data_IF_031897072552
#
_entry.id   IF_031897072552
#
_cell.length_a   1.000
_cell.length_b   1.000
_cell.length_c   1.000
_cell.angle_alpha   90.00
_cell.angle_beta   90.00
_cell.angle_gamma   90.00
#
_symmetry.space_group_name_H-M   'P 1'
#
loop_
_entity.id
_entity.type
_entity.pdbx_description
1 polymer ?
#
# COMPACT_ATOMS: atom_id res chain seq x y z
N UNK A 1 15.46 28.35 -10.90
CA UNK A 1 16.31 27.05 -10.59
C UNK A 1 15.13 26.15 -11.24
N UNK A 2 15.44 24.86 -12.14
CA UNK A 2 14.35 23.44 -12.11
C UNK A 2 15.29 22.34 -11.61
N UNK A 3 14.23 21.71 -11.07
CA UNK A 3 14.02 20.59 -9.91
C UNK A 3 15.02 19.37 -11.02
N UNK A 4 16.24 18.91 -10.64
CA UNK A 4 16.45 17.67 -11.69
C UNK A 4 16.07 16.97 -11.12
N UNK A 5 15.49 15.68 -12.19
CA UNK A 5 15.15 14.47 -11.45
C UNK A 5 15.95 13.60 -10.51
N UNK A 6 16.92 13.79 -10.25
CA UNK A 6 18.10 13.17 -9.19
C UNK A 6 17.60 13.74 -7.95
N UNK A 7 17.56 15.08 -8.19
CA UNK A 7 17.66 15.85 -6.75
C UNK A 7 16.36 15.27 -6.01
N UNK A 8 15.27 15.19 -7.02
CA UNK A 8 13.83 15.07 -6.44
C UNK A 8 13.80 13.93 -6.25
N UNK A 9 14.49 12.74 -6.46
CA UNK A 9 14.52 11.39 -6.48
C UNK A 9 15.18 11.08 -5.21
N UNK A 10 16.61 11.88 -4.76
CA UNK A 10 17.07 11.86 -3.64
C UNK A 10 15.89 12.39 -2.66
N UNK A 11 15.35 13.25 -2.23
CA UNK A 11 14.67 13.92 -1.79
C UNK A 11 13.58 12.94 -1.27
N UNK A 12 12.87 12.14 -2.02
CA UNK A 12 11.55 11.48 -2.07
C UNK A 12 12.23 10.32 -1.14
N UNK A 13 13.28 9.85 -1.43
CA UNK A 13 14.23 8.66 -0.70
C UNK A 13 14.15 8.76 0.98
N UNK A 14 14.53 10.12 1.35
CA UNK A 14 14.78 10.28 2.73
C UNK A 14 12.90 10.33 3.37
N UNK A 15 11.83 9.94 2.51
CA UNK A 15 10.27 9.99 2.99
C UNK A 15 10.42 8.33 3.32
N UNK A 16 10.28 7.84 4.75
CA UNK A 16 10.07 6.44 5.00
C UNK A 16 8.64 6.02 5.27
N UNK A 17 8.25 5.31 4.46
CA UNK A 17 6.99 4.47 4.62
C UNK A 17 6.89 2.84 4.67
N UNK A 18 5.54 2.90 4.84
CA UNK A 18 4.93 1.22 5.33
C UNK A 18 5.31 1.21 3.76
N UNK A 19 5.30 -0.15 3.85
CA UNK A 19 4.87 -1.18 2.10
C UNK A 19 3.85 -1.85 1.50
N UNK A 20 2.92 -1.19 0.73
CA UNK A 20 1.90 -1.95 0.00
C UNK A 20 2.00 -3.04 -0.70
N UNK A 21 1.22 -3.55 -1.05
CA UNK A 21 0.94 -4.19 -2.63
C UNK A 21 -0.64 -4.13 -3.07
N UNK A 22 -0.70 -3.25 -3.96
CA UNK A 22 -1.84 -2.94 -4.58
C UNK A 22 -2.18 -4.32 -5.60
N UNK A 23 -3.74 -4.39 -6.06
CA UNK A 23 -3.71 -5.86 -6.59
C UNK A 23 -5.59 -5.24 -7.14
N UNK A 24 -5.34 -6.18 -8.28
CA UNK A 24 -6.92 -6.25 -8.95
C UNK A 24 -6.97 -7.57 -9.78
N UNK A 25 -8.01 -7.62 -10.36
CA UNK A 25 -8.87 -8.41 -11.14
C UNK A 25 -9.43 -8.00 -12.14
N UNK A 26 -9.10 -7.93 -13.48
CA UNK A 26 -9.64 -7.56 -14.50
C UNK A 26 -9.50 -8.77 -15.59
N UNK A 27 -10.76 -8.67 -16.82
CA UNK A 27 -10.56 -9.61 -17.65
C UNK A 27 -10.64 -11.10 -17.20
N UNK A 28 -10.14 -11.96 -15.66
CA UNK A 28 -10.00 -13.22 -15.54
C UNK A 28 -8.16 -13.35 -15.37
N UNK A 29 -7.86 -12.02 -14.97
CA UNK A 29 -6.20 -12.01 -14.87
C UNK A 29 -6.20 -11.03 -13.34
N UNK A 30 -5.58 -11.83 -12.25
CA UNK A 30 -4.93 -11.43 -11.57
C UNK A 30 -3.51 -10.28 -12.16
N UNK A 31 -3.88 -9.15 -11.32
CA UNK A 31 -2.28 -7.95 -11.51
C UNK A 31 -1.98 -7.38 -10.09
N UNK A 32 -1.31 -7.01 -9.93
CA UNK A 32 -0.40 -6.46 -8.99
C UNK A 32 0.96 -5.58 -8.85
N UNK A 33 1.06 -4.57 -8.00
CA UNK A 33 2.29 -3.68 -8.30
C UNK A 33 2.42 -3.40 -6.50
N UNK A 34 3.51 -3.08 -6.33
CA UNK A 34 4.24 -2.65 -5.10
C UNK A 34 4.10 -1.08 -5.24
N UNK A 35 3.47 -0.92 -4.15
CA UNK A 35 2.97 1.18 -3.73
C UNK A 35 3.50 1.81 -2.65
N UNK A 36 4.36 2.36 -2.86
CA UNK A 36 4.51 3.48 -1.28
C UNK A 36 3.94 4.21 -1.04
N UNK A 37 3.68 4.81 -1.99
CA UNK A 37 2.52 6.16 -2.55
C UNK A 37 0.73 5.24 -2.18
N UNK A 38 0.05 5.50 -0.74
CA UNK A 38 -0.31 5.15 0.16
C UNK A 38 -0.98 5.85 1.04
N UNK A 39 -2.15 6.61 1.10
CA UNK A 39 -2.43 7.63 2.28
C UNK A 39 -3.84 7.42 2.32
N UNK A 40 -4.37 7.48 3.94
CA UNK A 40 -5.77 7.64 3.84
C UNK A 40 -6.31 8.75 3.86
N UNK A 41 -7.35 9.52 2.77
CA UNK A 41 -8.14 10.68 2.57
C UNK A 41 -9.44 11.18 3.66
N UNK A 42 -10.09 10.05 4.00
CA UNK A 42 -11.35 10.64 4.54
C UNK A 42 -11.99 9.11 5.58
N UNK A 43 -12.72 9.55 6.77
CA UNK A 43 -13.20 8.61 7.00
C UNK A 43 -14.89 8.24 6.74
N UNK A 44 -14.97 9.44 6.15
CA UNK A 44 -16.76 9.25 6.05
C UNK A 44 -17.16 10.23 4.58
N UNK A 45 -17.35 9.32 3.79
CA UNK A 45 -17.06 8.15 3.30
C UNK A 45 -15.73 7.36 3.94
N UNK A 46 -15.44 6.45 4.00
CA UNK A 46 -14.27 5.64 4.10
C UNK A 46 -12.96 5.80 2.56
N UNK A 47 -12.11 6.47 2.53
CA UNK A 47 -11.40 6.57 1.60
C UNK A 47 -9.89 6.14 1.50
N UNK A 48 -9.24 5.93 0.86
CA UNK A 48 -7.77 5.76 0.45
C UNK A 48 -7.62 6.45 -0.73
N UNK A 49 -5.94 6.56 -1.08
CA UNK A 49 -5.81 7.01 -2.09
C UNK A 49 -4.28 6.28 -2.68
N UNK A 50 -4.30 5.90 -3.76
CA UNK A 50 -3.04 5.36 -4.35
C UNK A 50 -2.13 6.16 -5.41
N UNK A 51 -1.05 6.33 -5.73
CA UNK A 51 -0.29 7.00 -6.94
C UNK A 51 0.36 5.37 -8.32
N UNK A 52 -0.19 5.68 -9.30
CA UNK A 52 -0.12 4.46 -9.72
C UNK A 52 0.78 5.08 -11.81
N UNK A 53 1.66 5.09 -11.69
CA UNK A 53 2.14 4.80 -13.43
C UNK A 53 1.19 4.83 -14.25
N UNK A 54 0.58 5.97 -15.10
CA UNK A 54 -0.13 5.49 -16.15
C UNK A 54 0.30 4.67 -17.57
N UNK A 55 1.78 4.33 -17.12
CA UNK A 55 2.14 3.11 -18.06
C UNK A 55 1.95 1.82 -18.27
N UNK A 56 1.92 1.51 -16.81
CA UNK A 56 2.14 -0.13 -16.35
C UNK A 56 0.48 -0.29 -16.62
N UNK A 57 0.49 -1.95 -16.23
CA UNK A 57 -0.73 -2.54 -17.27
C UNK A 57 -1.87 -2.72 -15.99
N UNK A 58 -1.18 -2.66 -14.97
CA UNK A 58 -2.59 -2.64 -13.58
C UNK A 58 -2.97 -1.53 -13.54
N UNK A 59 -2.38 -0.42 -13.93
CA UNK A 59 -3.06 0.96 -13.81
C UNK A 59 -4.56 0.72 -15.14
N UNK A 60 -3.94 0.34 -15.85
CA UNK A 60 -4.87 0.32 -16.98
C UNK A 60 -6.21 -1.08 -16.62
N UNK A 61 -5.87 -1.63 -15.87
CA UNK A 61 -6.41 -2.69 -15.13
C UNK A 61 -7.45 -2.11 -14.44
N UNK A 62 -6.57 -1.70 -13.33
CA UNK A 62 -7.86 -1.04 -11.89
C UNK A 62 -8.54 -0.10 -12.85
N UNK A 63 -8.30 1.12 -13.32
CA UNK A 63 -9.46 2.03 -14.33
C UNK A 63 -10.29 1.03 -15.13
N UNK A 64 -10.15 0.06 -16.08
CA UNK A 64 -11.37 -0.67 -15.86
C UNK A 64 -12.09 -1.93 -15.00
N UNK A 65 -11.68 -2.28 -14.59
CA UNK A 65 -12.13 -2.77 -13.44
C UNK A 65 -13.33 -2.25 -12.54
N UNK A 66 -12.56 -0.93 -11.88
CA UNK A 66 -12.98 -0.23 -11.22
C UNK A 66 -12.88 -0.31 -9.87
N UNK A 67 -12.19 -1.33 -9.63
CA UNK A 67 -11.51 -1.91 -8.25
C UNK A 67 -10.32 -2.50 -8.13
N UNK A 68 -10.05 -2.01 -6.64
CA UNK A 68 -8.71 -2.34 -6.29
C UNK A 68 -8.81 -3.00 -4.63
N UNK A 69 -7.24 -3.88 -4.64
CA UNK A 69 -6.93 -3.86 -2.96
C UNK A 69 -6.06 -3.37 -2.39
N UNK A 70 -5.49 -2.59 -1.29
CA UNK A 70 -4.39 -2.56 -0.64
C UNK A 70 -3.90 -3.34 0.03
N UNK A 71 -2.74 -4.10 0.18
CA UNK A 71 -2.42 -5.51 1.18
C UNK A 71 -0.66 -4.67 1.66
N UNK A 72 -1.46 -4.88 2.82
CA UNK A 72 -0.56 -3.67 3.81
C UNK A 72 0.45 -4.72 4.37
N UNK A 73 1.85 -5.06 3.79
CA UNK A 73 2.69 -5.91 4.23
C UNK A 73 4.08 -5.59 5.86
N UNK A 74 3.36 -6.83 6.35
CA UNK A 74 4.52 -7.25 7.05
C UNK A 74 5.89 -7.51 6.88
N UNK A 75 6.58 -7.50 8.15
CA UNK A 75 8.49 -7.52 7.44
C UNK A 75 8.59 -8.97 7.26
N UNK A 76 8.00 -9.77 7.57
CA UNK A 76 8.10 -11.23 7.08
C UNK A 76 7.82 -11.50 5.62
N UNK A 77 7.00 -10.46 4.98
CA UNK A 77 6.48 -10.14 3.24
C UNK A 77 7.66 -9.50 2.51
N UNK A 78 8.86 -9.04 2.78
CA UNK A 78 9.73 -9.19 2.04
C UNK A 78 10.10 -9.21 0.57
N UNK A 79 9.55 -10.59 0.71
CA UNK A 79 9.19 -11.49 -0.85
C UNK A 79 8.28 -10.90 -1.54
N UNK A 80 7.26 -10.35 -1.04
CA UNK A 80 5.92 -10.05 -2.15
C UNK A 80 6.49 -8.64 -2.25
N UNK A 81 7.29 -8.09 -1.09
CA UNK A 81 7.44 -6.40 -1.72
C UNK A 81 8.60 -6.20 -3.06
N UNK A 82 9.43 -7.47 -2.71
CA UNK A 82 10.37 -7.71 -3.95
C UNK A 82 9.38 -7.58 -5.98
N UNK A 83 8.83 -9.02 -5.22
CA UNK A 83 8.27 -9.96 -6.19
C UNK A 83 7.31 -8.73 -7.00
N UNK A 84 6.13 -7.90 -6.59
CA UNK A 84 5.20 -7.07 -7.16
C UNK A 84 5.77 -5.76 -7.62
N UNK A 85 7.36 -5.75 -7.21
CA UNK A 85 8.03 -4.61 -7.41
C UNK A 85 8.88 -4.66 -9.36
N UNK A 86 9.00 -5.86 -9.35
CA UNK A 86 9.50 -6.73 -10.24
C UNK A 86 11.26 -6.50 -10.12
N UNK A 87 11.20 -6.71 -9.23
CA UNK A 87 12.84 -6.78 -8.67
C UNK A 87 13.37 -8.40 -8.17
N UNK A 88 12.40 -9.54 -8.82
CA UNK A 88 12.87 -10.63 -9.16
C UNK A 88 12.70 -11.50 -10.64
N UNK A 89 13.84 -11.72 -10.87
CA UNK A 89 14.45 -12.19 -12.35
C UNK A 89 13.80 -13.30 -12.77
N UNK A 90 13.41 -13.11 -13.92
CA UNK A 90 12.77 -14.46 -14.34
C UNK A 90 11.03 -14.40 -14.16
N UNK A 91 10.54 -13.74 -13.23
CA UNK A 91 9.18 -14.28 -12.62
C UNK A 91 7.71 -13.32 -13.60
N UNK A 92 7.47 -14.06 -14.51
CA UNK A 92 6.61 -13.14 -15.26
C UNK A 92 5.27 -13.22 -14.74
N UNK A 93 4.86 -13.75 -14.05
CA UNK A 93 3.47 -14.31 -13.35
C UNK A 93 4.09 -13.67 -11.94
N UNK A 94 3.67 -12.44 -11.24
CA UNK A 94 3.78 -12.16 -9.72
C UNK A 94 3.11 -12.85 -8.89
N UNK A 95 1.59 -13.58 -9.18
CA UNK A 95 1.38 -14.61 -8.61
C UNK A 95 1.33 -15.80 -8.47
N UNK A 96 2.30 -16.56 -8.96
CA UNK A 96 2.49 -17.67 -9.39
C UNK A 96 3.22 -18.28 -7.80
N UNK A 97 2.62 -19.22 -7.65
CA UNK A 97 2.91 -19.77 -6.24
C UNK A 97 1.97 -19.35 -5.17
N UNK A 98 1.24 -17.79 -5.39
CA UNK A 98 0.87 -16.90 -4.61
C UNK A 98 -0.54 -17.48 -4.17
N UNK A 99 -0.99 -17.96 -2.89
CA UNK A 99 -1.86 -18.01 -2.53
C UNK A 99 -2.76 -17.26 -2.85
N UNK A 100 -4.32 -16.28 -2.78
CA UNK A 100 -4.93 -15.19 -2.50
C UNK A 100 -6.31 -15.62 -2.07
N UNK A 101 -6.83 -14.34 -1.04
CA UNK A 101 -8.26 -14.56 -1.06
C UNK A 101 -8.72 -13.72 -1.75
N UNK A 102 -10.46 -13.24 -1.54
CA UNK A 102 -11.20 -12.22 -1.87
C UNK A 102 -12.06 -11.95 -0.95
N UNK A 103 -12.58 -11.12 -1.03
CA UNK A 103 -13.67 -10.03 -0.19
C UNK A 103 -14.53 -9.78 -1.30
N UNK A 104 -15.21 -8.40 -1.23
CA UNK A 104 -16.49 -7.72 -1.96
C UNK A 104 -15.97 -7.52 -3.22
N UNK A 105 -14.89 -7.10 -3.52
CA UNK A 105 -14.57 -6.48 -5.42
C UNK A 105 -14.07 -7.91 -6.01
N UNK A 106 -13.71 -8.74 -5.22
CA UNK A 106 -12.62 -10.17 -5.77
C UNK A 106 -11.71 -9.47 -6.01
N UNK A 107 -11.01 -8.47 -6.09
CA UNK A 107 -9.51 -8.28 -6.04
C UNK A 107 -8.81 -9.36 -4.75
N UNK A 108 -7.38 -9.44 -5.44
CA UNK A 108 -6.61 -10.68 -5.36
C UNK A 108 -6.51 -9.91 -3.40
N UNK A 109 -6.32 -10.86 -2.18
CA UNK A 109 -5.78 -10.44 -1.01
C UNK A 109 -4.97 -11.66 -0.62
N UNK A 110 -3.48 -10.86 -0.35
CA UNK A 110 -2.43 -11.32 0.08
C UNK A 110 -2.34 -11.68 1.59
N UNK A 111 -2.28 -13.61 1.82
CA UNK A 111 -2.49 -13.61 3.35
C UNK A 111 -1.45 -13.41 4.00
N UNK A 112 -1.29 -13.09 5.44
CA UNK A 112 -0.91 -12.73 6.54
C UNK A 112 -0.20 -11.32 6.54
N UNK A 113 -0.93 -10.30 5.81
CA UNK A 113 -0.90 -8.88 5.63
C UNK A 113 -1.26 -8.23 7.13
N UNK A 114 -0.56 -7.14 7.61
CA UNK A 114 -1.03 -6.17 8.08
C UNK A 114 -2.09 -6.00 8.45
N UNK A 115 -2.75 -5.70 7.12
CA UNK A 115 -4.40 -5.46 7.19
C UNK A 115 -4.54 -5.11 5.58
N UNK A 116 -5.91 -5.42 5.30
CA UNK A 116 -6.48 -5.49 3.65
C UNK A 116 -7.04 -4.48 3.67
N UNK A 117 -7.82 -3.82 2.42
CA UNK A 117 -8.53 -2.70 2.18
C UNK A 117 -9.24 -3.15 0.49
N UNK A 118 -10.38 -3.77 0.94
CA UNK A 118 -10.36 -4.07 -0.91
C UNK A 118 -11.48 -2.51 -0.89
N UNK A 119 -11.38 -2.32 -2.05
CA UNK A 119 -11.90 -1.10 -2.84
C UNK A 119 -12.76 -1.18 -3.92
N UNK A 120 -13.61 -0.19 -4.21
CA UNK A 120 -14.00 0.28 -5.46
C UNK A 120 -13.27 1.87 -5.88
N UNK A 121 -13.11 1.66 -7.00
CA UNK A 121 -12.56 3.58 -7.65
C UNK A 121 -13.45 4.26 -7.09
N UNK A 122 -13.91 5.63 -6.29
CA UNK A 122 -13.87 6.33 -6.37
C UNK A 122 -14.09 7.86 -7.15
N UNK A 123 -12.79 8.06 -7.13
CA UNK A 123 -11.72 8.91 -8.57
C UNK A 123 -10.91 8.66 -8.60
N UNK A 124 -10.66 8.88 -9.93
CA UNK A 124 -9.09 9.38 -10.84
C UNK A 124 -8.85 10.64 -10.87
N UNK A 125 -7.41 10.91 -10.48
CA UNK A 125 -6.91 11.99 -10.83
C UNK A 125 -5.83 12.61 -11.55
N UNK A 126 -5.67 12.98 -12.62
CA UNK A 126 -4.24 13.16 -13.31
C UNK A 126 -3.30 13.75 -12.27
N UNK A 127 -2.18 13.10 -11.76
CA UNK A 127 -0.60 13.63 -11.14
C UNK A 127 0.58 13.43 -12.43
N UNK A 128 0.05 14.32 -13.47
CA UNK A 128 1.58 13.97 -14.09
C UNK A 128 1.52 12.84 -15.24
N UNK A 129 2.87 11.55 -14.84
CA UNK A 129 3.32 10.45 -15.47
C UNK A 129 2.36 9.39 -14.32
N UNK A 130 1.43 9.85 -13.71
CA UNK A 130 1.10 8.79 -12.29
C UNK A 130 -0.39 9.30 -12.81
N UNK A 131 -1.42 8.28 -12.45
CA UNK A 131 -2.68 8.75 -11.96
C UNK A 131 -3.05 8.64 -10.22
N UNK A 132 -3.60 9.55 -9.56
CA UNK A 132 -3.99 9.72 -8.04
C UNK A 132 -5.23 8.96 -8.30
N UNK A 133 -5.41 7.50 -7.52
CA UNK A 133 -6.33 6.81 -7.78
C UNK A 133 -6.61 6.92 -6.00
N UNK A 134 -8.28 7.73 -5.87
CA UNK A 134 -8.98 7.29 -4.95
C UNK A 134 -9.87 6.08 -4.76
N UNK A 135 -10.03 5.53 -3.59
CA UNK A 135 -10.90 3.80 -3.65
C UNK A 135 -11.82 4.27 -1.95
N UNK A 136 -12.94 4.33 -2.48
CA UNK A 136 -14.07 4.17 -1.65
C UNK A 136 -13.42 2.29 -0.79
N UNK A 137 -13.42 2.43 0.64
CA UNK A 137 -13.32 0.90 1.08
C UNK A 137 -14.47 0.34 1.77
N UNK A 138 -14.82 -0.43 1.03
CA UNK A 138 -15.88 -1.61 1.40
C UNK A 138 -15.49 -2.64 2.11
N UNK A 139 -14.42 -3.20 1.97
CA UNK A 139 -14.46 -4.06 3.59
C UNK A 139 -12.92 -3.76 3.53
N UNK A 140 -12.43 -4.54 5.20
CA UNK A 140 -10.96 -4.72 5.95
C UNK A 140 -10.80 -5.68 6.70
N UNK A 141 -9.57 -5.77 7.23
CA UNK A 141 -9.34 -6.69 8.10
C UNK A 141 -7.73 -6.10 8.33
N UNK A 142 -8.06 -6.41 9.72
CA UNK A 142 -6.29 -6.30 10.75
C UNK A 142 -6.25 -7.45 10.87
N UNK A 143 -4.48 -7.80 10.31
CA UNK A 143 -4.11 -9.03 11.17
C UNK A 143 -3.51 -8.91 12.55
N UNK A 144 -2.77 -9.70 13.22
CA UNK A 144 -2.69 -9.52 15.10
C UNK A 144 -1.23 -9.41 14.58
N UNK A 145 -0.69 -8.44 15.68
CA UNK A 145 0.76 -9.00 16.04
C UNK A 145 2.09 -8.78 14.94
N UNK A 146 1.55 -8.43 14.42
CA UNK A 146 2.35 -8.21 12.86
C UNK A 146 3.79 -7.25 13.26
N UNK A 147 4.94 -6.74 12.76
CA UNK A 147 5.66 -5.46 12.38
C UNK A 147 5.09 -5.19 11.15
N UNK A 148 5.56 -4.02 10.66
CA UNK A 148 5.03 -3.30 9.11
C UNK A 148 6.57 -3.18 8.63
N UNK A 149 6.28 -3.96 7.49
CA UNK A 149 7.59 -4.03 6.28
C UNK A 149 7.72 -2.06 6.12
N UNK A 150 8.88 -1.80 6.49
CA UNK A 150 9.42 0.05 5.87
C UNK A 150 9.95 -0.20 4.69
N UNK A 151 10.01 1.04 4.04
CA UNK A 151 10.61 0.96 2.76
C UNK A 151 11.56 2.59 3.07
N UNK A 152 12.74 2.91 3.27
CA UNK A 152 13.24 4.16 3.28
C UNK A 152 14.65 3.98 2.86
N UNK A 153 14.98 5.23 2.13
CA UNK A 153 16.36 5.41 1.15
C UNK A 153 16.90 4.03 0.32
N UNK A 154 15.33 3.68 -0.58
CA UNK A 154 15.89 2.65 -1.52
C UNK A 154 16.52 1.20 -0.55
N UNK A 155 16.05 1.16 0.57
CA UNK A 155 16.33 0.09 1.57
C UNK A 155 14.89 -0.86 2.17
N UNK A 156 14.94 -1.98 2.24
CA UNK A 156 14.07 -2.50 3.10
C UNK A 156 14.40 -2.41 4.23
N UNK A 157 13.36 -2.30 5.28
CA UNK A 157 13.84 -1.80 6.77
C UNK A 157 12.62 -2.62 8.09
N UNK A 158 13.00 -2.23 9.11
CA UNK A 158 11.18 -2.69 10.03
C UNK A 158 11.72 -0.87 10.94
N UNK A 159 10.58 -1.25 11.68
CA UNK A 159 10.89 0.10 13.16
C UNK A 159 11.58 -0.56 13.86
N UNK A 160 12.14 0.45 14.44
CA UNK A 160 12.95 -0.22 15.59
C UNK A 160 12.55 0.96 17.15
N UNK A 161 11.69 0.48 17.73
CA UNK A 161 11.92 1.42 19.37
C UNK A 161 12.79 2.65 19.56
N UNK A 162 12.38 3.66 19.66
CA UNK A 162 13.05 4.57 20.47
C UNK A 162 13.10 5.24 21.79
N UNK A 163 14.48 4.71 22.41
CA UNK A 163 14.20 5.19 24.15
C UNK A 163 14.00 6.18 24.20
N UNK A 164 12.46 6.90 24.54
CA UNK A 164 11.94 8.16 24.44
C UNK A 164 11.93 8.43 25.55
N UNK A 165 12.78 8.25 26.34
CA UNK A 165 12.31 8.35 27.70
C UNK A 165 11.05 8.79 28.62
N UNK A 166 10.22 8.26 28.81
CA UNK A 166 8.98 8.75 29.33
C UNK A 166 7.98 9.97 28.29
N UNK A 167 8.44 10.10 27.53
CA UNK A 167 7.51 10.71 26.86
C UNK A 167 6.18 10.21 26.07
N UNK A 168 5.06 10.09 26.64
CA UNK A 168 3.73 10.05 25.91
C UNK A 168 3.47 10.57 25.44
N UNK A 169 2.83 9.92 24.05
CA UNK A 169 2.47 10.93 22.61
C UNK A 169 1.35 11.91 23.36
N UNK A 170 1.83 13.02 23.04
CA UNK A 170 0.30 14.04 22.79
C UNK A 170 -1.12 13.43 22.49
N UNK A 171 -1.60 13.37 23.51
CA UNK A 171 -3.32 12.83 23.18
C UNK A 171 -3.84 11.95 23.15
N UNK A 172 -2.75 10.57 24.69
CA UNK A 172 -3.81 9.27 25.38
C UNK A 172 -4.56 9.92 26.15
N UNK A 173 -6.15 9.62 25.71
CA UNK A 173 -7.16 10.12 26.88
C UNK A 173 -6.62 9.43 28.78
N UNK A 174 -6.51 10.60 29.63
CA UNK A 174 -6.26 10.02 30.44
C UNK A 174 -7.81 8.81 31.31
N UNK A 175 -7.11 7.66 31.61
CA UNK A 175 -8.33 7.05 32.25
C UNK A 175 -8.66 7.46 33.33
N UNK A 176 -10.15 7.84 33.03
CA UNK A 176 -11.26 8.51 34.28
C UNK A 176 -11.17 7.41 35.19
N UNK A 177 -10.39 7.32 36.67
CA UNK A 177 -10.94 7.05 37.81
C UNK A 177 -12.19 7.29 38.67
N UNK A 178 -13.09 7.01 38.05
CA UNK A 178 -14.57 6.73 38.86
C UNK A 178 -14.53 6.04 40.15
N UNK A 179 -14.52 7.03 40.85
CA UNK A 179 -14.83 6.48 42.15
C UNK A 179 -16.34 6.62 42.48
#
# INVERSE_FOLDING_TARGET
>A
MTVTQQAFKQSLAQFASGVTVVTTMHAGHRQGLTVSAFNSVSLSPPLVSICVDCKLDVHAAICASGVFAVNLLAQQQLEYGMRFAGMVAGLTDRFEGVDTLTAITGSPLLPNTLAWLDCRVWQVYAGGDHSIIVGEVLATECGAGLAPLIYHNRNWGRIAAIDAGNAAPPGSPGASTEN
#
